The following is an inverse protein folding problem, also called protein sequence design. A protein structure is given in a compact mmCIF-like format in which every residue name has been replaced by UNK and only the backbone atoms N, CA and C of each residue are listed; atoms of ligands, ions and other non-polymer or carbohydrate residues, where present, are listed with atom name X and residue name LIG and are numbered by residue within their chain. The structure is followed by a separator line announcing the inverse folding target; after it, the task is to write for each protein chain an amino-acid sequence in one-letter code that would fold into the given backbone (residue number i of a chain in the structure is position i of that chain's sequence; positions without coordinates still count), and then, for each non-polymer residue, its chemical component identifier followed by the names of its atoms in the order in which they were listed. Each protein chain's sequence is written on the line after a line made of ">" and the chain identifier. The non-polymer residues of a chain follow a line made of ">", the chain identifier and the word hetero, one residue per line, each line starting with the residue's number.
data_IF_247661099548
#
_entry.id   IF_247661099548
#
_cell.length_a   1.000
_cell.length_b   1.000
_cell.length_c   1.000
_cell.angle_alpha   90.00
_cell.angle_beta   90.00
_cell.angle_gamma   90.00
#
_symmetry.space_group_name_H-M   'P 1'
#
loop_
_entity.id
_entity.type
_entity.pdbx_description
1 polymer ?
#
# COMPACT_ATOMS: atom_id res chain seq x y z
N UNK A 1 -14.29 6.99 11.35
CA UNK A 1 -14.53 5.69 11.45
C UNK A 1 -14.02 5.28 12.78
N UNK A 2 -14.76 4.80 13.48
CA UNK A 2 -14.66 3.90 14.75
C UNK A 2 -13.82 3.09 14.74
N UNK A 3 -13.91 2.44 16.21
CA UNK A 3 -12.49 0.96 16.37
C UNK A 3 -13.04 -0.19 16.35
N UNK A 4 -14.11 -0.31 15.78
CA UNK A 4 -15.11 -1.66 15.48
C UNK A 4 -15.15 -1.60 14.29
N UNK A 5 -15.15 -0.37 13.70
CA UNK A 5 -15.30 -0.64 11.63
C UNK A 5 -13.46 -1.08 10.93
N UNK A 6 -12.54 0.05 11.69
CA UNK A 6 -11.68 -0.23 11.91
C UNK A 6 -10.79 -1.95 11.99
N UNK A 7 -11.44 -2.59 13.03
CA UNK A 7 -11.29 -3.88 13.03
C UNK A 7 -12.12 -4.62 12.09
N UNK A 8 -12.79 -4.73 11.77
CA UNK A 8 -13.61 -4.97 10.74
C UNK A 8 -12.77 -4.89 9.49
N UNK A 9 -12.34 -4.11 9.09
CA UNK A 9 -11.70 -3.50 7.77
C UNK A 9 -10.23 -4.26 8.09
N UNK A 10 -9.95 -4.46 9.22
CA UNK A 10 -8.21 -5.03 9.30
C UNK A 10 -8.56 -6.87 9.12
N UNK A 11 -9.68 -7.66 10.18
CA UNK A 11 -10.24 -8.57 9.82
C UNK A 11 -10.11 -9.06 8.64
N UNK A 12 -11.28 -8.23 7.97
CA UNK A 12 -12.22 -8.58 6.21
C UNK A 12 -11.46 -8.52 5.61
N UNK A 13 -10.67 -7.19 4.90
CA UNK A 13 -10.56 -6.58 4.14
C UNK A 13 -8.69 -6.63 3.89
N UNK A 14 -7.68 -6.59 4.86
CA UNK A 14 -6.24 -6.25 4.98
C UNK A 14 -5.49 -7.12 4.25
N UNK A 15 -5.98 -8.39 5.03
CA UNK A 15 -5.06 -9.51 4.61
C UNK A 15 -5.05 -9.49 3.12
N UNK A 16 -6.40 -9.78 2.14
CA UNK A 16 -6.52 -9.59 1.10
C UNK A 16 -5.76 -8.61 0.06
N UNK A 17 -5.82 -7.56 0.57
CA UNK A 17 -4.75 -6.12 0.42
C UNK A 17 -3.74 -6.61 -0.07
N UNK A 18 -3.19 -7.28 1.64
CA UNK A 18 -1.79 -7.86 1.72
C UNK A 18 -1.29 -8.70 0.69
N UNK A 19 -2.19 -9.31 0.73
CA UNK A 19 -1.91 -11.16 -0.04
C UNK A 19 -1.76 -10.22 -1.67
N UNK A 20 -3.18 -9.19 -2.39
CA UNK A 20 -2.74 -8.77 -4.06
C UNK A 20 -1.39 -8.31 -3.56
N UNK A 21 -1.31 -7.50 -2.99
CA UNK A 21 0.32 -6.29 -3.00
C UNK A 21 1.40 -7.09 -2.92
N UNK A 22 1.67 -8.31 -2.61
CA UNK A 22 2.67 -9.13 -1.97
C UNK A 22 2.64 -9.67 -3.45
N UNK A 23 1.90 -10.13 -4.23
CA UNK A 23 2.08 -10.80 -5.92
C UNK A 23 2.43 -9.77 -6.68
N UNK A 24 2.29 -8.58 -6.69
CA UNK A 24 2.61 -7.40 -7.55
C UNK A 24 3.90 -6.95 -7.03
N UNK A 25 4.27 -6.67 -5.85
CA UNK A 25 5.91 -6.27 -5.40
C UNK A 25 6.76 -8.00 -5.64
N UNK A 26 8.56 -7.16 -5.97
CA UNK A 26 9.61 -8.68 -6.06
C UNK A 26 9.60 -9.37 -4.25
N UNK A 27 9.67 -10.10 -4.72
CA UNK A 27 10.69 -10.74 -3.75
C UNK A 27 11.55 -10.67 -2.76
N UNK A 28 11.04 -10.12 -1.75
CA UNK A 28 12.31 -9.43 -0.53
C UNK A 28 11.37 -7.96 -0.03
N UNK A 29 10.59 -7.84 -0.63
CA UNK A 29 9.50 -6.83 0.11
C UNK A 29 8.75 -7.18 1.53
N UNK A 30 8.71 -6.95 2.79
CA UNK A 30 7.85 -6.96 3.43
C UNK A 30 6.73 -6.24 3.21
N UNK A 31 5.58 -6.76 3.90
CA UNK A 31 4.80 -6.20 3.90
C UNK A 31 3.87 -6.45 5.29
N UNK A 32 3.28 -4.89 6.10
CA UNK A 32 3.29 -4.89 7.74
C UNK A 32 1.96 -4.11 7.56
N UNK A 33 0.93 -4.79 8.18
CA UNK A 33 -0.10 -4.07 8.77
C UNK A 33 0.39 -3.71 10.09
N UNK A 34 -0.15 -1.98 10.33
CA UNK A 34 0.35 -1.26 11.35
C UNK A 34 -1.40 -1.18 11.60
N UNK A 35 -2.11 -1.47 12.86
CA UNK A 35 -3.30 -2.09 12.80
C UNK A 35 -3.83 -0.19 13.72
N UNK A 36 -5.15 -0.14 13.75
CA UNK A 36 -5.75 1.66 14.31
C UNK A 36 -5.38 1.34 15.64
N UNK A 37 -4.82 2.44 16.36
CA UNK A 37 -4.27 2.91 17.30
C UNK A 37 -5.58 3.78 17.95
N UNK A 38 -5.72 4.88 16.76
CA UNK A 38 -7.08 5.87 16.83
C UNK A 38 -7.07 6.68 16.05
N UNK A 39 -8.17 7.54 15.97
CA UNK A 39 -8.55 8.35 14.80
C UNK A 39 -7.54 8.97 14.10
N UNK A 40 -6.38 9.54 15.06
CA UNK A 40 -5.20 10.11 14.65
C UNK A 40 -3.89 9.53 13.98
N UNK A 41 -4.58 7.95 14.35
CA UNK A 41 -3.28 6.95 14.05
C UNK A 41 -4.78 5.70 13.23
N UNK A 42 -4.68 5.44 12.14
CA UNK A 42 -5.65 5.07 11.52
C UNK A 42 -4.55 3.81 11.08
N UNK A 43 -5.76 2.79 10.25
CA UNK A 43 -4.77 1.37 9.87
C UNK A 43 -3.87 1.61 8.78
N UNK A 44 -2.88 1.47 8.72
CA UNK A 44 -1.41 1.37 8.17
C UNK A 44 -1.12 0.07 7.63
N UNK A 45 -0.78 -0.02 5.69
CA UNK A 45 -0.01 -0.83 5.25
C UNK A 45 1.04 -0.61 4.93
N UNK A 46 2.65 -0.65 5.82
CA UNK A 46 3.65 -0.53 5.38
C UNK A 46 4.24 -1.53 4.17
N UNK A 47 4.84 -0.87 3.49
CA UNK A 47 5.67 -1.70 2.29
C UNK A 47 6.95 -1.02 2.28
N UNK A 48 7.68 -2.30 2.59
CA UNK A 48 9.46 -1.77 2.91
C UNK A 48 10.28 -2.86 2.33
N UNK A 49 11.34 -2.32 2.27
CA UNK A 49 12.59 -3.37 1.36
C UNK A 49 14.03 -2.94 2.05
N UNK A 50 15.00 -3.16 1.77
CA UNK A 50 16.41 -3.50 1.90
C UNK A 50 16.64 -2.98 0.40
N UNK A 51 17.46 -2.07 -0.23
CA UNK A 51 17.40 -1.87 -1.40
C UNK A 51 17.78 -3.20 -2.29
N UNK A 52 17.39 -3.54 -3.29
CA UNK A 52 17.31 -4.63 -4.25
C UNK A 52 18.74 -5.17 -4.51
N UNK A 53 19.62 -6.27 -4.59
CA UNK A 53 20.83 -6.55 -4.59
C UNK A 53 21.21 -5.91 -6.33
N UNK A 54 22.76 -5.42 -6.62
CA UNK A 54 22.84 -5.31 -8.29
C UNK A 54 22.36 -5.90 -8.76
N UNK A 55 21.88 -6.44 -10.00
CA UNK A 55 22.15 -6.72 -11.25
C UNK A 55 23.29 -5.97 -12.06
N UNK A 56 24.26 -6.51 -11.86
CA UNK A 56 25.58 -5.96 -12.47
C UNK A 56 25.40 -4.85 -13.84
N UNK A 57 25.80 -4.26 -13.81
CA UNK A 57 25.72 -3.48 -15.27
C UNK A 57 24.97 -2.33 -15.81
N UNK A 58 25.02 -1.32 -15.72
CA UNK A 58 24.08 -0.20 -16.36
C UNK A 58 23.12 1.32 -15.31
N UNK A 59 24.15 2.05 -14.91
CA UNK A 59 23.42 3.42 -14.18
C UNK A 59 21.45 3.33 -14.25
N UNK A 60 20.91 2.00 -13.60
CA UNK A 60 19.27 2.41 -13.15
C UNK A 60 19.71 3.55 -11.88
N UNK A 61 19.15 4.52 -11.85
CA UNK A 61 19.20 5.66 -10.84
C UNK A 61 18.37 4.69 -9.75
N UNK A 62 19.23 4.46 -8.71
CA UNK A 62 18.34 4.03 -7.14
C UNK A 62 18.44 5.68 -6.29
N UNK A 63 17.49 5.53 -5.93
CA UNK A 63 17.22 6.98 -5.23
C UNK A 63 18.14 6.54 -4.06
N UNK A 64 18.36 7.96 -2.76
CA UNK A 64 19.04 7.39 -1.82
C UNK A 64 18.89 6.79 -0.85
N UNK A 65 17.49 6.11 -0.31
CA UNK A 65 16.72 5.86 0.39
C UNK A 65 16.01 4.30 0.15
N UNK A 66 15.97 3.44 1.05
CA UNK A 66 15.54 1.89 0.48
C UNK A 66 13.93 2.38 0.62
N UNK A 67 13.02 1.43 -0.01
CA UNK A 67 12.02 1.19 0.05
C UNK A 67 11.18 1.46 1.70
N UNK A 68 10.37 2.33 2.05
CA UNK A 68 9.93 2.56 3.03
C UNK A 68 8.27 3.32 2.56
N UNK A 69 7.04 2.62 2.07
CA UNK A 69 5.87 3.50 1.80
C UNK A 69 4.61 2.86 2.86
N UNK A 70 3.51 3.98 3.16
CA UNK A 70 2.26 3.68 3.70
C UNK A 70 1.85 3.98 2.88
N UNK A 71 1.12 3.03 3.15
CA UNK A 71 -0.76 3.17 2.57
C UNK A 71 -1.92 3.23 3.82
N UNK A 72 -2.50 4.55 3.58
CA UNK A 72 -3.85 4.74 4.34
C UNK A 72 -4.94 4.89 3.36
N UNK A 73 -6.06 4.21 4.04
CA UNK A 73 -7.28 4.84 2.84
C UNK A 73 -8.22 5.63 3.72
N UNK A 74 -8.70 6.22 3.07
CA UNK A 74 -10.01 7.16 3.27
C UNK A 74 -11.00 6.52 4.61
N UNK A 75 -11.64 7.47 5.30
CA UNK A 75 -12.26 6.53 6.58
C UNK A 75 -13.92 6.66 5.92
N UNK A 76 -14.34 7.46 5.08
CA UNK A 76 -15.38 7.55 4.52
C UNK A 76 -15.70 6.54 3.39
N UNK A 77 -14.60 6.41 2.71
CA UNK A 77 -14.45 4.66 1.79
C UNK A 77 -14.13 3.43 2.60
N UNK A 78 -13.76 3.10 3.76
CA UNK A 78 -14.30 2.69 4.48
C UNK A 78 -15.47 2.37 4.99
N UNK A 79 -15.85 3.20 5.42
CA UNK A 79 -17.06 3.28 5.50
C UNK A 79 -18.19 2.30 4.87
N UNK A 80 -17.98 3.33 3.49
CA UNK A 80 -18.79 3.00 1.92
C UNK A 80 -18.58 1.54 1.78
N UNK A 81 -17.04 0.89 2.19
CA UNK A 81 -16.95 -0.73 1.64
C UNK A 81 -17.50 -1.57 2.67
N UNK A 82 -17.84 -1.39 4.05
CA UNK A 82 -18.29 -2.33 5.11
C UNK A 82 -20.29 -2.06 4.78
N UNK A 83 -20.47 -1.10 3.74
CA UNK A 83 -21.56 -0.97 3.42
C UNK A 83 -21.97 -1.97 2.60
N UNK A 84 -23.67 -1.83 1.83
CA UNK A 84 -24.37 -2.73 0.84
C UNK A 84 -22.98 -2.50 -0.67
N UNK A 85 -22.69 -3.46 -1.29
CA UNK A 85 -22.42 -3.74 -2.50
C UNK A 85 -20.89 -3.42 -2.30
N UNK A 86 -20.24 -3.27 -1.23
CA UNK A 86 -18.56 -3.13 -0.34
C UNK A 86 -17.83 -3.86 -1.00
N UNK A 87 -18.05 -5.31 -1.16
CA UNK A 87 -16.79 -6.41 -1.77
C UNK A 87 -17.10 -6.34 -3.04
N UNK A 88 -17.73 -6.22 -3.89
CA UNK A 88 -17.57 -5.58 -5.77
C UNK A 88 -16.84 -4.43 -5.87
N UNK A 89 -17.16 -4.08 -5.20
CA UNK A 89 -15.79 -2.62 -5.40
C UNK A 89 -14.69 -2.68 -4.67
N UNK A 90 -14.81 -3.57 -3.60
CA UNK A 90 -13.38 -4.11 -3.07
C UNK A 90 -12.67 -5.17 -3.86
N UNK A 91 -13.10 -5.91 -4.99
CA UNK A 91 -12.64 -6.81 -5.74
C UNK A 91 -12.31 -6.24 -6.49
N UNK A 92 -13.05 -4.79 -7.55
CA UNK A 92 -12.50 -4.07 -8.78
C UNK A 92 -11.41 -3.29 -8.32
N UNK A 93 -11.32 -2.63 -7.25
CA UNK A 93 -9.76 -2.34 -6.15
C UNK A 93 -8.62 -3.29 -6.21
N UNK A 94 -9.02 -4.35 -5.91
CA UNK A 94 -7.93 -5.32 -6.36
C UNK A 94 -7.41 -5.58 -7.08
N UNK A 95 -8.44 -5.81 -8.20
CA UNK A 95 -7.75 -5.73 -9.54
C UNK A 95 -6.98 -4.58 -10.03
N UNK A 96 -7.14 -3.77 -9.90
CA UNK A 96 -6.83 -2.77 -10.04
C UNK A 96 -5.40 -1.89 -9.59
N UNK A 97 -5.59 -2.90 -8.36
CA UNK A 97 -4.16 -2.50 -7.43
C UNK A 97 -2.83 -1.97 -7.99
N UNK A 98 -2.69 -3.21 -8.55
CA UNK A 98 -1.08 -3.29 -9.46
C UNK A 98 -1.00 -1.74 -10.34
N UNK A 99 -1.97 -1.85 -10.97
CA UNK A 99 -1.60 -0.67 -12.00
C UNK A 99 -1.71 0.94 -11.13
N UNK A 100 -2.62 0.83 -10.05
CA UNK A 100 -2.17 2.35 -8.77
C UNK A 100 -1.23 2.07 -8.44
N UNK A 101 -0.54 1.20 -7.78
CA UNK A 101 1.19 0.71 -7.38
C UNK A 101 2.01 1.36 -8.59
N UNK A 102 1.29 1.17 -10.44
CA UNK A 102 2.48 1.38 -10.76
C UNK A 102 2.26 2.87 -10.75
N UNK A 103 1.40 3.39 -11.27
CA UNK A 103 1.03 5.08 -11.22
C UNK A 103 1.55 6.02 -10.29
N UNK A 104 1.49 5.18 -8.77
CA UNK A 104 2.09 6.07 -7.67
C UNK A 104 3.43 5.67 -7.63
N UNK A 105 4.29 5.28 -8.29
CA UNK A 105 5.38 5.30 -8.43
C UNK A 105 6.18 6.21 -8.99
N UNK A 106 5.70 6.53 -10.25
CA UNK A 106 5.87 7.94 -11.10
C UNK A 106 6.17 9.26 -10.52
N UNK A 107 5.05 8.92 -9.63
CA UNK A 107 4.36 10.51 -8.89
C UNK A 107 4.87 10.89 -7.79
N UNK A 108 5.57 9.77 -6.80
CA UNK A 108 6.18 9.97 -5.55
C UNK A 108 8.03 9.56 -5.81
N UNK A 109 8.37 9.47 -6.73
CA UNK A 109 9.70 9.10 -7.08
C UNK A 109 10.06 7.95 -5.98
N UNK A 110 9.54 6.80 -6.42
CA UNK A 110 9.78 5.67 -5.51
C UNK A 110 9.93 4.33 -7.02
N UNK A 111 10.29 3.46 -6.54
CA UNK A 111 10.74 2.47 -7.70
C UNK A 111 10.92 0.87 -6.66
N UNK A 112 9.76 0.54 -7.41
CA UNK A 112 9.82 -0.97 -6.94
C UNK A 112 10.87 -2.07 -6.93
N UNK A 113 11.12 -1.81 -8.33
CA UNK A 113 12.36 -2.75 -9.37
C UNK A 113 13.70 -2.51 -8.39
N UNK A 114 13.97 -1.45 -8.30
CA UNK A 114 15.29 -1.14 -7.36
C UNK A 114 15.56 -1.02 -5.57
N UNK A 115 13.85 -1.26 -5.31
CA UNK A 115 13.77 -0.74 -3.84
C UNK A 115 13.58 0.46 -3.36
N UNK A 116 13.68 1.68 -4.29
CA UNK A 116 14.70 2.86 -3.79
C UNK A 116 13.46 3.68 -3.70
N UNK A 117 13.61 4.96 -2.90
CA UNK A 117 12.57 6.23 -3.14
C UNK A 117 13.21 7.24 -2.98
N UNK A 118 13.02 8.63 -3.61
CA UNK A 118 13.79 9.91 -3.27
C UNK A 118 13.78 10.17 -1.56
N UNK A 119 12.80 9.97 -0.90
CA UNK A 119 12.51 10.52 0.48
C UNK A 119 12.42 9.42 1.40
N UNK A 120 12.92 9.59 2.48
CA UNK A 120 13.08 8.68 3.88
C UNK A 120 12.06 7.50 3.88
N UNK A 121 11.13 8.15 3.76
CA UNK A 121 9.25 7.43 3.55
C UNK A 121 8.29 8.06 3.09
N UNK A 122 7.59 7.46 2.30
CA UNK A 122 6.33 8.10 1.21
C UNK A 122 4.91 7.62 1.84
N UNK A 123 3.99 8.63 2.20
CA UNK A 123 2.89 8.39 2.45
C UNK A 123 2.03 8.40 1.20
N UNK A 124 1.84 7.36 0.57
CA UNK A 124 -0.20 7.47 -0.01
C UNK A 124 -1.16 7.42 0.30
N UNK A 125 -1.65 8.84 1.23
CA UNK A 125 -2.89 8.88 1.95
C UNK A 125 -3.99 8.66 1.08
N UNK A 126 -5.37 9.02 1.97
CA UNK A 126 -6.52 9.03 1.32
C UNK A 126 -6.81 8.06 0.28
N UNK A 127 -6.27 7.03 -0.05
CA UNK A 127 -6.77 5.80 -1.08
C UNK A 127 -8.53 5.65 -1.30
N UNK A 128 -9.07 5.90 -2.21
CA UNK A 128 -10.08 4.66 -2.57
C UNK A 128 -10.17 3.70 -2.81
N UNK A 129 -11.23 3.05 -2.71
CA UNK A 129 -11.53 2.04 -3.48
C UNK A 129 -12.23 2.00 -5.04
N UNK A 130 -12.44 2.93 -5.34
CA UNK A 130 -13.07 3.58 -6.49
C UNK A 130 -11.80 2.41 -8.06
N UNK A 131 -12.20 2.44 -8.81
CA UNK A 131 -11.24 1.86 -10.00
C UNK A 131 -11.35 2.58 -11.92
#
# INVERSE_FOLDING_TARGET
>A
MNSEQAYRFEIEFLPRIVERVARVVDHGVRIEILSYESAHVPTRLRVSAEPAPGQGDGHRHRYAHPLNVFLTWDDEEIERLLGAGGEARFLRYLDAIGAKLDAWQGARDVDLATRSQAEPSVLFGGLDFES
#
